data_IF_206771045369
#
_entry.id   IF_206771045369
#
_cell.length_a   1.000
_cell.length_b   1.000
_cell.length_c   1.000
_cell.angle_alpha   90.00
_cell.angle_beta   90.00
_cell.angle_gamma   90.00
#
_symmetry.space_group_name_H-M   'P 1'
#
loop_
_entity.id
_entity.type
_entity.pdbx_description
1 polymer ?
#
# COMPACT_ATOMS: atom_id res chain seq x y z
N UNK A 1 -13.57 -14.17 5.82
CA UNK A 1 -13.24 -13.38 4.56
C UNK A 1 -13.92 -13.87 3.16
N UNK A 2 -14.65 -13.12 2.39
CA UNK A 2 -15.20 -13.93 1.44
C UNK A 2 -14.02 -13.32 0.18
N UNK A 3 -13.75 -14.26 -1.13
CA UNK A 3 -13.12 -13.98 -2.34
C UNK A 3 -13.55 -12.94 -3.05
N UNK A 4 -13.05 -11.85 -3.39
CA UNK A 4 -13.23 -10.74 -4.33
C UNK A 4 -12.27 -10.62 -5.27
N UNK A 5 -13.41 -10.11 -6.54
CA UNK A 5 -12.76 -10.05 -8.19
C UNK A 5 -11.65 -8.60 -7.99
N UNK A 6 -11.51 -7.88 -7.15
CA UNK A 6 -10.26 -6.98 -7.78
C UNK A 6 -10.32 -6.40 -6.08
N UNK A 7 -9.05 -6.44 -5.46
CA UNK A 7 -8.62 -5.73 -4.15
C UNK A 7 -7.63 -4.56 -4.10
N UNK A 8 -7.59 -3.80 -3.54
CA UNK A 8 -6.61 -2.80 -3.80
C UNK A 8 -5.99 -2.47 -1.81
N UNK A 9 -4.94 -1.98 -2.24
CA UNK A 9 -4.45 -1.54 -1.07
C UNK A 9 -3.75 -0.54 -1.24
N UNK A 10 -4.18 0.35 0.26
CA UNK A 10 -3.25 1.39 0.20
C UNK A 10 -2.55 1.96 0.88
N UNK A 11 -1.55 2.36 0.46
CA UNK A 11 -0.05 2.61 1.48
C UNK A 11 0.09 3.77 1.51
N UNK A 12 0.47 4.45 2.66
CA UNK A 12 0.21 5.88 3.49
C UNK A 12 1.55 5.90 4.48
N UNK A 13 2.59 7.28 3.71
CA UNK A 13 3.72 7.34 4.65
C UNK A 13 3.51 8.33 5.66
N UNK A 14 4.43 8.39 6.53
CA UNK A 14 4.32 10.10 7.51
C UNK A 14 5.32 10.92 6.69
N UNK A 15 5.90 10.82 5.46
CA UNK A 15 6.11 11.96 4.30
C UNK A 15 5.09 12.26 3.22
N UNK A 16 5.64 13.56 2.84
CA UNK A 16 5.21 13.64 1.52
C UNK A 16 5.86 12.76 0.90
N UNK A 17 5.13 12.22 -0.53
CA UNK A 17 5.68 11.75 -1.77
C UNK A 17 6.28 13.08 -2.27
N UNK A 18 7.62 12.54 -3.25
CA UNK A 18 8.15 13.57 -3.91
C UNK A 18 6.86 13.78 -5.60
N UNK A 19 6.87 14.81 -5.84
CA UNK A 19 6.25 15.08 -6.78
C UNK A 19 5.94 14.59 -8.36
N UNK A 20 7.33 14.25 -8.52
CA UNK A 20 7.20 13.07 -9.64
C UNK A 20 7.41 11.63 -8.81
N UNK A 21 6.49 10.59 -9.46
CA UNK A 21 6.88 9.23 -8.72
C UNK A 21 6.95 8.51 -10.32
N UNK A 22 7.22 7.65 -10.37
CA UNK A 22 7.18 6.64 -11.21
C UNK A 22 6.40 4.90 -10.43
N UNK A 23 5.61 5.19 -10.69
CA UNK A 23 4.58 3.96 -10.10
C UNK A 23 4.46 2.76 -11.43
N UNK A 24 4.34 1.78 -10.83
CA UNK A 24 3.82 0.64 -11.78
C UNK A 24 1.97 1.09 -12.22
N UNK A 25 2.09 0.76 -13.55
CA UNK A 25 1.03 0.61 -14.13
C UNK A 25 -0.76 0.26 -13.07
N UNK A 26 -0.24 -0.34 -12.33
CA UNK A 26 -1.94 -0.71 -11.31
C UNK A 26 -1.83 -0.10 -10.56
N UNK A 27 -1.19 1.07 -10.05
CA UNK A 27 -0.44 2.30 -9.02
C UNK A 27 -0.94 3.57 -9.26
N UNK A 28 -1.42 4.27 -8.13
CA UNK A 28 -2.02 5.71 -8.43
C UNK A 28 -2.12 6.52 -7.12
N UNK A 29 -1.00 7.73 -6.83
CA UNK A 29 -1.08 8.54 -6.30
C UNK A 29 -2.21 8.72 -5.77
N UNK A 30 -2.48 8.50 -4.50
CA UNK A 30 -4.26 9.17 -3.83
C UNK A 30 -3.73 9.97 -2.50
N UNK A 31 -2.90 11.35 -3.42
CA UNK A 31 -3.19 12.75 -2.47
C UNK A 31 -1.62 12.91 -2.22
N UNK A 32 -1.27 13.55 -0.87
CA UNK A 32 -0.08 14.38 -0.66
C UNK A 32 0.85 12.79 0.06
N UNK A 33 0.65 11.94 0.50
CA UNK A 33 0.98 11.12 0.66
C UNK A 33 0.93 9.34 1.07
N UNK A 34 0.17 8.69 -0.46
CA UNK A 34 -0.68 7.90 -0.31
C UNK A 34 -0.12 7.50 -1.64
N UNK A 35 -0.59 6.19 -2.09
CA UNK A 35 -0.40 5.26 -3.04
C UNK A 35 -1.65 4.56 -3.26
N UNK A 36 -2.67 3.96 -3.89
CA UNK A 36 -3.53 3.04 -4.11
C UNK A 36 -2.66 2.08 -5.22
N UNK A 37 -2.82 0.91 -4.88
CA UNK A 37 -2.30 -0.07 -6.09
C UNK A 37 -3.50 -1.57 -5.73
N UNK A 38 -3.38 -1.39 -7.23
CA UNK A 38 -4.75 -2.92 -7.72
C UNK A 38 -3.59 -4.05 -7.10
N UNK A 39 -4.14 -5.26 -6.37
CA UNK A 39 -3.60 -6.28 -6.25
C UNK A 39 -3.69 -7.36 -6.65
N UNK A 40 -5.43 -7.07 -7.27
CA UNK A 40 -6.07 -8.01 -8.17
C UNK A 40 -7.15 -8.98 -7.55
N UNK A 41 -7.82 -10.32 -8.24
CA UNK A 41 -8.32 -11.06 -7.22
C UNK A 41 -7.67 -11.13 -5.90
N UNK A 42 -8.39 -11.46 -5.02
CA UNK A 42 -8.14 -12.04 -3.70
C UNK A 42 -9.19 -13.32 -3.28
N UNK A 43 -8.28 -14.58 -3.35
CA UNK A 43 -8.86 -15.56 -2.81
C UNK A 43 -9.54 -15.54 -1.28
N UNK A 44 -10.37 -16.27 -0.67
CA UNK A 44 -11.13 -16.10 0.70
C UNK A 44 -9.94 -16.18 1.81
N UNK A 45 -8.76 -17.08 1.53
CA UNK A 45 -7.71 -17.01 2.24
C UNK A 45 -6.28 -17.05 1.45
N UNK A 46 -6.43 -16.40 0.54
CA UNK A 46 -4.84 -16.40 -0.60
C UNK A 46 -4.34 -14.87 -0.57
N UNK A 47 -3.31 -15.36 -1.44
CA UNK A 47 -2.27 -13.78 -1.77
C UNK A 47 -3.03 -13.39 -2.67
N UNK A 48 -2.51 -11.84 -2.74
CA UNK A 48 -2.79 -10.96 -4.04
C UNK A 48 -1.69 -11.35 -4.60
N UNK A 49 -1.91 -10.47 -6.03
CA UNK A 49 -0.77 -10.28 -6.73
C UNK A 49 0.34 -9.84 -5.99
N UNK A 50 1.91 -9.99 -6.19
CA UNK A 50 2.81 -9.41 -5.69
C UNK A 50 3.11 -8.02 -6.52
N UNK A 51 3.40 -6.96 -5.89
CA UNK A 51 3.76 -5.91 -6.80
C UNK A 51 5.40 -5.09 -6.04
N UNK A 52 6.07 -4.86 -7.10
CA UNK A 52 6.74 -4.12 -6.16
C UNK A 52 6.89 -2.51 -6.75
N UNK A 53 7.44 -1.75 -5.73
CA UNK A 53 6.96 -0.34 -5.88
C UNK A 53 8.05 0.65 -5.50
N UNK A 54 8.66 1.52 -6.32
CA UNK A 54 9.60 2.26 -5.89
C UNK A 54 8.81 3.48 -5.20
N UNK A 55 8.79 4.11 -4.20
CA UNK A 55 8.82 5.11 -3.56
C UNK A 55 9.50 6.56 -3.66
N UNK A 56 9.70 7.86 -3.67
CA UNK A 56 10.48 8.62 -3.54
C UNK A 56 9.83 9.84 -2.53
N UNK A 57 10.30 10.14 -1.57
CA UNK A 57 9.81 11.15 -0.66
C UNK A 57 10.09 12.43 -1.25
N UNK A 58 9.48 13.44 -0.42
CA UNK A 58 10.22 14.74 -0.85
C UNK A 58 11.17 14.84 0.92
N UNK A 59 12.17 15.37 0.62
CA UNK A 59 13.62 16.05 1.69
C UNK A 59 13.45 14.01 1.58
N UNK A 60 14.89 14.28 2.71
CA UNK A 60 15.22 13.03 3.36
C UNK A 60 15.16 12.81 4.66
N UNK A 61 14.19 11.98 4.33
CA UNK A 61 13.90 11.45 6.07
C UNK A 61 14.25 10.01 6.27
N UNK A 62 15.35 9.97 7.33
CA UNK A 62 16.42 8.84 7.59
C UNK A 62 15.05 7.82 8.21
N UNK A 63 13.81 7.97 8.56
CA UNK A 63 12.96 6.95 8.64
C UNK A 63 11.71 7.70 8.51
N UNK A 64 10.60 6.63 8.06
CA UNK A 64 9.22 7.20 7.70
C UNK A 64 8.56 5.81 8.48
N UNK A 65 7.03 6.23 8.99
CA UNK A 65 6.30 4.75 8.87
C UNK A 65 5.62 4.55 7.91
N UNK A 66 5.60 3.70 7.01
CA UNK A 66 4.35 3.09 6.36
C UNK A 66 2.93 2.53 6.73
N UNK A 67 2.10 3.11 6.58
CA UNK A 67 0.79 2.45 6.98
C UNK A 67 0.51 1.57 5.56
N UNK A 68 -0.43 0.17 5.75
CA UNK A 68 -0.67 -0.61 4.18
C UNK A 68 -2.33 -1.14 4.89
N UNK A 69 -3.08 -0.18 4.14
CA UNK A 69 -4.75 -0.70 4.43
C UNK A 69 -5.09 -1.35 3.35
N UNK A 70 -5.75 -2.74 3.98
CA UNK A 70 -6.49 -3.17 2.58
C UNK A 70 -7.99 -2.10 2.41
N UNK A 71 -8.06 -2.07 0.98
CA UNK A 71 -9.40 -1.32 0.88
C UNK A 71 -9.95 -2.69 -0.61
N UNK A 72 -11.06 -3.02 0.27
CA UNK A 72 -11.90 -4.07 -0.69
C UNK A 72 -12.81 -3.33 -1.43
N UNK A 73 -12.70 -3.50 -2.97
CA UNK A 73 -13.77 -3.12 -4.18
C UNK A 73 -14.95 -4.12 -4.11
N UNK A 74 -16.11 -3.69 -3.92
CA UNK A 74 -17.40 -4.58 -4.47
C UNK A 74 -18.29 -4.83 -3.44
N UNK A 75 -18.10 -4.33 -2.36
CA UNK A 75 -19.10 -4.14 -1.17
C UNK A 75 -19.50 -5.24 -0.36
N UNK A 76 -18.28 -6.03 -0.37
CA UNK A 76 -17.23 -6.50 1.05
C UNK A 76 -17.27 -6.03 2.16
N UNK A 77 -17.68 -5.25 2.94
CA UNK A 77 -17.49 -4.71 3.99
C UNK A 77 -16.90 -6.02 5.41
N UNK A 78 -15.56 -6.15 5.68
CA UNK A 78 -14.98 -6.45 7.07
C UNK A 78 -15.65 -5.66 8.28
N UNK A 79 -16.46 -6.32 9.06
CA UNK A 79 -16.69 -5.53 10.34
C UNK A 79 -15.35 -5.71 10.98
N UNK A 80 -14.67 -6.06 10.95
CA UNK A 80 -13.01 -6.63 11.66
C UNK A 80 -12.12 -5.27 10.86
N UNK A 81 -11.96 -3.71 10.49
CA UNK A 81 -10.82 -3.32 9.98
C UNK A 81 -10.12 -2.52 10.92
N UNK A 82 -10.01 -3.43 12.42
CA UNK A 82 -8.50 -3.05 12.86
C UNK A 82 -7.19 -4.04 12.66
N UNK A 83 -7.75 -5.39 12.19
CA UNK A 83 -7.03 -6.35 11.44
C UNK A 83 -6.30 -6.04 10.18
N UNK A 84 -6.53 -5.57 9.19
CA UNK A 84 -6.03 -5.61 7.73
C UNK A 84 -5.26 -3.60 7.66
N UNK A 85 -5.02 -3.08 9.31
CA UNK A 85 -3.80 -1.93 9.11
C UNK A 85 -2.57 -2.72 9.50
N UNK A 86 -1.71 -2.58 8.80
CA UNK A 86 -0.24 -2.85 9.25
C UNK A 86 0.82 -1.51 9.31
N UNK A 87 1.07 -1.32 10.23
CA UNK A 87 2.03 -0.23 10.03
C UNK A 87 3.07 -0.67 10.68
N UNK A 88 4.56 -0.21 9.56
CA UNK A 88 5.95 -0.52 9.48
C UNK A 88 7.27 0.37 9.67
N UNK A 89 8.15 0.64 10.50
CA UNK A 89 9.10 1.59 10.14
C UNK A 89 9.97 0.94 9.64
N UNK A 90 10.33 2.31 8.34
CA UNK A 90 11.03 1.91 7.58
C UNK A 90 12.14 2.83 7.60
N UNK A 91 13.58 2.56 7.36
CA UNK A 91 14.73 3.16 8.03
C UNK A 91 15.29 3.96 6.36
N UNK A 92 16.14 4.79 6.07
CA UNK A 92 16.96 4.97 5.39
C UNK A 92 18.31 4.10 5.16
N UNK A 93 17.76 2.69 5.25
CA UNK A 93 19.25 1.97 4.96
C UNK A 93 19.73 1.99 3.50
N UNK A 94 18.70 1.81 2.66
CA UNK A 94 18.88 1.69 0.69
C UNK A 94 18.35 0.45 0.49
N UNK A 95 18.01 -0.83 1.57
CA UNK A 95 17.86 -2.05 1.51
C UNK A 95 15.72 -1.71 1.08
N UNK A 96 15.76 -3.17 0.27
CA UNK A 96 14.30 -3.37 -0.15
C UNK A 96 13.41 -3.94 1.08
N UNK A 97 12.35 -3.71 1.41
CA UNK A 97 11.76 -4.29 2.42
C UNK A 97 10.68 -4.76 1.32
N UNK A 98 10.27 -5.87 2.27
CA UNK A 98 9.43 -7.07 2.11
C UNK A 98 7.89 -7.21 3.06
N UNK A 99 6.95 -6.77 3.04
CA UNK A 99 6.05 -7.35 3.86
C UNK A 99 4.84 -8.35 3.24
#
# INVERSE_FOLDING_TARGET
PSAVEDATVRLRWSAPLADVQRLPGDCARSGERAVVCRTGPLAADGLGDQMRLNVRLRGEPSEVTLEIDTVWGGGAVDRNHGNDRQRVLVLDTGDSYVF
#
